data_IF_047451496468
#
_entry.id   IF_047451496468
#
_cell.length_a   1.000
_cell.length_b   1.000
_cell.length_c   1.000
_cell.angle_alpha   90.00
_cell.angle_beta   90.00
_cell.angle_gamma   90.00
#
_symmetry.space_group_name_H-M   'P 1'
#
loop_
_entity.id
_entity.type
_entity.pdbx_description
1 polymer ?
#
# COMPACT_ATOMS: atom_id res chain seq x y z
N UNK A 1 -5.34 -7.12 35.34
CA UNK A 1 -5.40 -6.47 34.09
C UNK A 1 -6.78 -6.72 33.26
N UNK A 2 -7.99 -6.55 33.08
CA UNK A 2 -9.43 -6.30 32.63
C UNK A 2 -9.04 -6.16 31.24
N UNK A 3 -8.87 -7.39 30.06
CA UNK A 3 -9.23 -7.11 28.78
C UNK A 3 -9.99 -6.44 28.67
N UNK A 4 -9.58 -5.15 27.58
CA UNK A 4 -10.33 -4.15 26.93
C UNK A 4 -11.78 -5.17 26.32
N UNK A 5 -13.19 -3.83 26.88
CA UNK A 5 -14.18 -5.13 26.39
C UNK A 5 -14.57 -5.51 24.66
N UNK A 6 -13.47 -3.91 24.20
CA UNK A 6 -13.48 -3.91 22.50
C UNK A 6 -12.35 -4.94 22.16
N UNK A 7 -12.63 -5.06 20.65
CA UNK A 7 -11.78 -6.03 19.92
C UNK A 7 -10.58 -4.95 19.65
N UNK A 8 -9.22 -5.48 19.54
CA UNK A 8 -8.42 -4.94 19.09
C UNK A 8 -8.01 -4.07 17.95
N UNK A 9 -9.06 -4.53 17.13
CA UNK A 9 -8.66 -3.78 15.54
C UNK A 9 -9.84 -2.60 15.68
N UNK A 10 -10.80 -2.47 16.77
CA UNK A 10 -11.45 -1.16 17.21
C UNK A 10 -10.86 -0.73 17.95
N UNK A 11 -9.72 -0.18 18.08
CA UNK A 11 -8.42 0.42 18.14
C UNK A 11 -7.62 1.17 17.12
N UNK A 12 -7.82 0.72 15.86
CA UNK A 12 -7.57 1.17 14.70
C UNK A 12 -7.99 2.37 14.26
N UNK A 13 -7.42 3.40 14.15
CA UNK A 13 -8.07 4.53 13.63
C UNK A 13 -8.82 4.68 11.94
N UNK A 14 -8.76 3.78 11.72
CA UNK A 14 -9.22 3.10 10.13
C UNK A 14 -10.51 1.50 10.48
N UNK A 15 -11.69 2.39 9.92
CA UNK A 15 -12.41 1.36 9.80
C UNK A 15 -12.19 -0.15 9.77
N UNK A 16 -12.98 -1.11 10.40
CA UNK A 16 -12.06 -2.30 10.16
C UNK A 16 -12.30 -2.87 8.91
N UNK A 17 -13.91 -2.82 8.25
CA UNK A 17 -14.28 -3.15 7.05
C UNK A 17 -13.46 -2.74 5.82
N UNK A 18 -13.27 -1.25 5.93
CA UNK A 18 -11.66 -0.83 5.33
C UNK A 18 -10.30 -1.23 4.98
N UNK A 19 -9.71 -1.74 6.36
CA UNK A 19 -8.77 -2.04 6.99
C UNK A 19 -8.99 -3.63 6.29
N UNK A 20 -9.96 -4.41 6.35
CA UNK A 20 -9.61 -5.51 5.90
C UNK A 20 -9.56 -5.83 4.43
N UNK A 21 -10.66 -5.32 3.60
CA UNK A 21 -10.36 -5.07 2.06
C UNK A 21 -9.15 -4.56 1.88
N UNK A 22 -8.70 -3.53 2.15
CA UNK A 22 -7.23 -2.92 1.86
C UNK A 22 -6.37 -4.13 1.78
N UNK A 23 -6.29 -4.82 3.24
CA UNK A 23 -4.81 -5.99 3.75
C UNK A 23 -5.71 -7.19 2.41
N UNK A 24 -6.61 -7.45 2.20
CA UNK A 24 -7.28 -8.49 1.25
C UNK A 24 -6.76 -8.25 0.35
N UNK A 25 -7.39 -6.92 -0.47
CA UNK A 25 -6.70 -6.66 -2.09
C UNK A 25 -5.01 -6.72 -1.84
N UNK A 26 -4.27 -5.84 -1.37
CA UNK A 26 -3.02 -6.36 -1.47
C UNK A 26 -2.17 -7.09 -1.28
N UNK A 27 -2.68 -8.58 -0.13
CA UNK A 27 -2.19 -9.47 -0.38
C UNK A 27 -2.55 -10.42 -1.78
N UNK A 28 -3.62 -10.09 -2.01
CA UNK A 28 -4.02 -10.58 -3.28
C UNK A 28 -2.85 -10.27 -4.37
N UNK A 29 -2.85 -8.91 -4.40
CA UNK A 29 -1.97 -8.34 -5.81
C UNK A 29 -0.76 -8.58 -5.19
N UNK A 30 -0.14 -8.97 -3.97
CA UNK A 30 0.68 -9.97 -3.88
C UNK A 30 0.93 -10.97 -4.59
N UNK A 31 0.15 -11.89 -4.90
CA UNK A 31 0.09 -13.25 -5.13
C UNK A 31 -0.05 -13.53 -6.51
N UNK A 32 -0.38 -12.60 -7.12
CA UNK A 32 -0.86 -12.00 -8.79
C UNK A 32 0.49 -11.80 -9.44
N UNK A 33 1.18 -10.65 -8.47
CA UNK A 33 2.79 -10.15 -8.92
C UNK A 33 3.93 -11.67 -9.02
N UNK A 34 3.37 -12.44 -8.05
CA UNK A 34 4.55 -13.57 -7.57
C UNK A 34 4.54 -14.63 -8.90
N UNK A 35 3.00 -14.79 -9.00
CA UNK A 35 2.66 -15.74 -9.97
C UNK A 35 3.03 -14.98 -11.44
N UNK A 36 3.23 -13.99 -11.82
CA UNK A 36 3.24 -13.25 -12.81
C UNK A 36 4.58 -13.16 -13.16
N UNK A 37 5.49 -13.79 -12.28
CA UNK A 37 7.30 -13.72 -12.28
C UNK A 37 7.86 -12.23 -11.63
N UNK A 38 6.71 -11.71 -11.20
CA UNK A 38 7.47 -10.41 -10.38
C UNK A 38 7.93 -10.81 -8.89
N UNK A 39 8.88 -11.96 -8.70
CA UNK A 39 9.46 -12.02 -7.94
C UNK A 39 10.83 -11.63 -7.16
N UNK A 40 11.07 -11.84 -6.33
CA UNK A 40 13.16 -11.44 -6.04
C UNK A 40 13.10 -11.84 -4.28
N UNK A 41 14.08 -12.54 -3.98
CA UNK A 41 14.30 -13.19 -2.56
C UNK A 41 15.33 -14.69 -2.92
N UNK A 42 15.54 -15.60 -2.09
CA UNK A 42 16.64 -16.81 -2.17
C UNK A 42 16.08 -18.22 -1.50
N UNK A 43 16.55 -19.01 -1.29
CA UNK A 43 15.79 -20.29 -0.63
C UNK A 43 15.14 -19.97 0.51
N UNK A 44 15.32 -19.27 1.25
CA UNK A 44 14.76 -18.68 2.45
C UNK A 44 13.76 -17.80 2.74
N UNK A 45 13.74 -17.00 1.67
CA UNK A 45 12.38 -16.11 2.04
C UNK A 45 12.47 -15.27 0.49
N UNK A 46 10.77 -15.35 -0.11
CA UNK A 46 10.40 -14.72 -1.31
C UNK A 46 9.52 -13.73 -1.09
N UNK A 47 9.89 -12.90 -1.81
CA UNK A 47 8.54 -11.50 -1.45
C UNK A 47 8.22 -11.27 -3.18
N UNK A 48 7.06 -9.98 -3.51
CA UNK A 48 6.87 -9.58 -4.68
C UNK A 48 7.71 -8.36 -5.07
N UNK A 49 8.38 -8.22 -6.28
CA UNK A 49 9.09 -7.44 -6.89
C UNK A 49 8.75 -6.46 -7.36
N UNK A 50 8.31 -5.44 -6.55
CA UNK A 50 6.85 -4.40 -6.68
C UNK A 50 8.19 -2.78 -7.28
N UNK A 51 9.18 -3.28 -7.24
CA UNK A 51 9.95 -1.87 -7.33
C UNK A 51 10.53 -2.47 -9.33
N UNK A 52 10.92 -3.78 -9.65
CA UNK A 52 10.25 -4.32 -11.07
C UNK A 52 9.10 -3.89 -11.95
N UNK A 53 7.98 -4.54 -11.06
CA UNK A 53 6.38 -3.66 -11.36
C UNK A 53 6.66 -2.64 -11.80
N UNK A 54 6.60 -1.61 -10.72
CA UNK A 54 6.63 -0.19 -11.25
C UNK A 54 7.22 0.37 -12.23
N UNK A 55 8.63 -0.32 -12.08
CA UNK A 55 9.32 0.53 -13.29
C UNK A 55 8.90 -0.05 -14.73
N UNK A 56 8.30 -1.13 -14.79
CA UNK A 56 7.37 -1.56 -16.29
C UNK A 56 6.26 -0.69 -16.31
N UNK A 57 5.52 -0.95 -15.72
CA UNK A 57 3.91 0.07 -15.82
C UNK A 57 4.13 1.45 -16.26
N UNK A 58 5.64 1.98 -15.24
CA UNK A 58 5.74 3.32 -15.79
C UNK A 58 6.39 3.19 -16.90
N UNK A 59 6.52 2.48 -17.55
CA UNK A 59 6.94 2.68 -19.59
C UNK A 59 5.67 2.78 -20.12
N UNK A 60 4.46 2.38 -20.01
CA UNK A 60 3.29 2.62 -20.42
C UNK A 60 2.80 3.95 -20.90
N UNK A 61 2.53 3.91 -22.16
CA UNK A 61 1.53 5.08 -22.54
C UNK A 61 1.13 6.05 -21.28
N UNK A 62 1.44 7.10 -21.63
CA UNK A 62 0.48 8.43 -19.78
C UNK A 62 -0.56 8.35 -19.87
N UNK A 63 -1.30 7.77 -21.22
CA UNK A 63 -2.80 7.82 -21.33
C UNK A 63 -4.07 6.66 -20.41
N UNK A 64 -2.88 5.30 -20.42
CA UNK A 64 -2.72 4.32 -19.48
C UNK A 64 -2.83 4.81 -17.91
N UNK A 65 -2.08 5.73 -17.56
CA UNK A 65 -1.52 6.01 -16.41
C UNK A 65 -2.28 7.03 -15.33
N UNK A 66 -2.92 7.66 -16.63
CA UNK A 66 -3.79 8.80 -16.51
C UNK A 66 -4.80 8.57 -15.04
N UNK A 67 -5.44 7.48 -15.02
CA UNK A 67 -6.62 6.97 -14.37
C UNK A 67 -5.93 6.45 -12.83
N UNK A 68 -4.62 6.17 -12.58
CA UNK A 68 -4.22 5.72 -11.61
C UNK A 68 -3.58 6.81 -10.79
N UNK A 69 -3.18 8.09 -11.43
CA UNK A 69 -2.78 9.45 -10.65
C UNK A 69 -4.05 10.20 -10.33
N UNK A 70 -4.88 10.16 -11.19
CA UNK A 70 -6.19 10.45 -10.97
C UNK A 70 -7.35 9.99 -9.27
N UNK A 71 -7.03 8.81 -9.52
CA UNK A 71 -7.74 8.41 -8.21
C UNK A 71 -6.91 7.90 -6.73
N UNK A 72 -6.05 9.01 -6.78
CA UNK A 72 -5.30 8.52 -5.43
C UNK A 72 -4.35 10.45 -5.51
N UNK A 73 -5.47 11.40 -5.46
CA UNK A 73 -5.01 13.15 -5.33
C UNK A 73 -4.58 12.87 -3.63
N UNK A 74 -5.63 12.38 -2.73
CA UNK A 74 -4.89 12.38 -1.37
C UNK A 74 -3.84 12.41 -1.14
N UNK A 75 -3.54 10.78 -1.26
CA UNK A 75 -2.35 10.04 -1.27
C UNK A 75 -0.96 10.52 -1.62
N UNK A 76 -1.44 11.66 -2.97
CA UNK A 76 -0.31 12.62 -3.47
C UNK A 76 0.00 13.18 -2.86
N UNK A 77 -0.51 14.50 -2.19
CA UNK A 77 -0.91 15.49 -1.40
C UNK A 77 -0.62 15.65 0.01
N UNK A 78 -0.69 14.48 0.38
CA UNK A 78 -0.32 14.22 1.86
C UNK A 78 0.04 12.68 2.07
N UNK A 79 1.60 12.29 1.57
CA UNK A 79 2.23 10.86 1.32
C UNK A 79 2.04 10.18 2.93
N UNK A 80 2.21 8.84 2.95
CA UNK A 80 2.24 8.79 4.26
C UNK A 80 3.44 8.77 5.05
N UNK A 81 3.85 8.76 5.90
CA UNK A 81 4.84 8.93 7.10
C UNK A 81 5.58 7.69 7.60
N UNK A 82 6.49 7.34 7.37
CA UNK A 82 7.79 6.01 7.89
C UNK A 82 8.41 6.18 9.33
N UNK A 83 7.75 4.93 10.19
CA UNK A 83 8.57 5.35 11.58
C UNK A 83 9.69 4.74 11.05
N UNK A 84 11.05 5.52 11.66
CA UNK A 84 12.33 5.60 11.97
C UNK A 84 12.69 5.34 13.68
N UNK A 85 13.71 4.77 13.71
CA UNK A 85 14.30 5.29 14.59
C UNK A 85 15.98 5.47 14.91
N UNK A 86 15.50 6.68 15.83
CA UNK A 86 16.80 7.97 15.82
C UNK A 86 16.91 8.02 17.09
N UNK A 87 18.47 8.08 17.38
CA UNK A 87 18.34 8.09 19.40
C UNK A 87 17.56 7.39 19.96
N UNK A 88 17.33 5.92 19.56
CA UNK A 88 16.64 5.21 20.60
C UNK A 88 15.04 5.71 20.63
N UNK A 89 14.64 6.69 19.95
CA UNK A 89 13.24 7.14 20.16
C UNK A 89 12.48 6.94 18.33
N UNK A 90 11.28 6.58 18.57
CA UNK A 90 10.17 6.75 17.21
C UNK A 90 10.31 7.97 16.69
N UNK A 91 9.93 8.15 15.63
CA UNK A 91 10.54 9.08 14.99
C UNK A 91 9.40 8.98 13.48
N UNK A 92 8.06 10.12 12.97
CA UNK A 92 7.42 9.63 11.70
C UNK A 92 8.43 11.02 10.99
N UNK A 93 8.85 10.20 10.08
CA UNK A 93 9.77 11.11 8.85
C UNK A 93 8.58 11.06 7.70
N UNK A 94 8.81 12.04 6.84
CA UNK A 94 8.14 12.16 5.05
C UNK A 94 9.34 11.34 4.40
N UNK A 95 8.82 10.29 3.82
CA UNK A 95 10.18 9.88 2.71
C UNK A 95 10.50 10.30 2.16
N UNK A 96 11.50 10.23 1.55
CA UNK A 96 12.24 10.94 0.46
C UNK A 96 11.85 10.27 -0.61
N UNK A 97 11.52 11.25 -1.91
CA UNK A 97 11.26 10.85 -3.61
C UNK A 97 12.20 9.87 -3.67
N UNK A 98 12.31 9.13 -4.92
CA UNK A 98 12.69 8.08 -4.81
C UNK A 98 12.67 6.51 -6.11
N UNK A 99 11.45 6.69 -6.39
CA UNK A 99 10.78 5.46 -7.31
C UNK A 99 11.07 6.09 -8.83
N UNK A 100 11.51 7.07 -9.09
CA UNK A 100 12.14 7.73 -10.60
C UNK A 100 10.89 7.67 -10.95
N UNK A 101 9.61 7.55 -10.84
CA UNK A 101 8.11 8.24 -11.71
C UNK A 101 7.13 8.07 -10.66
N UNK A 102 6.18 8.91 -10.84
CA UNK A 102 4.84 9.66 -9.99
C UNK A 102 3.96 7.96 -10.30
N UNK A 103 3.87 7.15 -10.89
CA UNK A 103 3.32 5.78 -10.91
C UNK A 103 4.02 5.10 -9.77
N UNK A 104 5.60 4.81 -9.61
CA UNK A 104 6.17 4.40 -8.81
C UNK A 104 5.98 4.75 -7.44
N UNK A 105 5.58 6.37 -7.01
CA UNK A 105 5.85 6.97 -5.92
C UNK A 105 4.33 6.52 -5.18
N UNK A 106 3.56 6.29 -6.28
CA UNK A 106 1.94 6.26 -5.64
C UNK A 106 1.83 4.95 -5.04
N UNK A 107 2.98 4.01 -5.75
CA UNK A 107 2.80 2.55 -5.38
C UNK A 107 3.88 2.15 -4.01
N UNK A 108 5.03 3.56 -3.88
CA UNK A 108 5.74 2.78 -3.31
C UNK A 108 4.74 3.37 -1.50
N UNK A 109 3.94 4.80 -1.88
CA UNK A 109 3.10 5.07 -1.38
C UNK A 109 1.92 3.92 -0.24
N UNK A 110 1.49 3.50 -1.14
CA UNK A 110 0.75 2.28 -1.29
C UNK A 110 1.06 1.03 0.06
N UNK A 111 2.57 0.78 -0.24
CA UNK A 111 3.53 0.03 0.46
C UNK A 111 3.48 0.24 1.15
N UNK A 112 3.72 2.01 1.74
CA UNK A 112 3.91 2.24 3.01
C UNK A 112 2.76 2.19 3.79
N UNK A 113 1.34 2.74 3.11
CA UNK A 113 0.32 2.45 3.99
C UNK A 113 0.25 1.34 4.83
N UNK A 114 -0.08 0.00 3.79
CA UNK A 114 0.22 -1.27 4.15
C UNK A 114 1.35 -1.46 5.20
N UNK A 115 2.09 -1.15 5.91
CA UNK A 115 3.11 -1.70 6.34
C UNK A 115 3.22 -1.12 7.59
N UNK A 116 2.33 0.76 7.97
CA UNK A 116 2.01 1.26 8.70
C UNK A 116 0.71 0.19 9.86
N UNK A 117 0.16 -0.08 9.14
CA UNK A 117 -1.08 -0.43 9.55
C UNK A 117 -0.72 -2.17 9.97
N UNK A 118 0.47 -3.10 9.20
CA UNK A 118 0.49 -3.92 9.53
C UNK A 118 1.22 -4.24 10.77
N UNK A 119 2.03 -3.07 10.62
CA UNK A 119 3.83 -3.09 12.06
C UNK A 119 3.30 -2.16 12.86
N UNK A 120 2.01 -2.17 13.33
CA UNK A 120 1.45 -1.34 14.41
C UNK A 120 1.57 0.15 14.61
N UNK A 121 1.81 0.87 13.17
CA UNK A 121 2.01 2.40 13.12
C UNK A 121 0.65 3.27 13.24
N UNK A 122 -0.52 2.27 13.39
CA UNK A 122 -1.63 3.09 13.52
C UNK A 122 -2.45 2.91 14.46
N UNK A 123 -1.96 2.64 15.92
CA UNK A 123 -2.03 2.47 16.64
C UNK A 123 -1.97 3.79 17.54
N UNK A 124 -2.59 4.44 18.26
CA UNK A 124 -2.54 5.84 18.64
C UNK A 124 -1.60 6.05 19.70
N UNK A 125 -0.39 6.37 19.58
CA UNK A 125 0.58 7.04 20.97
C UNK A 125 0.55 8.62 20.93
N UNK A 126 -0.82 9.16 20.74
CA UNK A 126 -0.95 10.22 20.95
C UNK A 126 -1.86 11.08 21.01
N UNK A 127 -2.57 12.42 20.91
CA UNK A 127 -3.91 13.16 20.42
C UNK A 127 -3.57 12.56 19.02
N UNK A 128 -4.96 11.80 18.64
CA UNK A 128 -5.04 11.62 17.31
C UNK A 128 -5.20 13.04 16.46
N UNK A 129 -4.29 13.40 15.52
CA UNK A 129 -4.80 14.65 14.90
C UNK A 129 -5.22 14.86 13.89
N UNK A 130 -5.69 13.64 13.36
CA UNK A 130 -6.29 13.25 11.87
C UNK A 130 -7.08 12.41 11.86
N UNK A 131 -8.31 12.00 12.32
CA UNK A 131 -8.75 10.49 12.14
C UNK A 131 -9.14 10.50 10.75
N UNK A 132 -9.40 11.60 9.96
CA UNK A 132 -10.08 11.57 8.45
C UNK A 132 -8.61 11.28 8.16
N UNK A 133 -7.66 11.31 7.80
CA UNK A 133 -6.48 11.17 7.23
C UNK A 133 -6.21 9.21 6.60
N UNK A 134 -6.08 9.08 7.47
CA UNK A 134 -5.72 7.53 7.89
C UNK A 134 -6.77 6.65 6.86
N UNK A 135 -7.81 7.03 7.25
CA UNK A 135 -9.10 6.81 6.62
C UNK A 135 -8.80 7.11 5.00
N UNK A 136 -8.58 8.48 4.54
CA UNK A 136 -8.49 8.58 2.90
C UNK A 136 -7.44 7.96 2.40
N UNK A 137 -5.96 8.20 3.42
CA UNK A 137 -5.38 7.58 2.96
C UNK A 137 -5.63 5.53 2.20
N UNK A 138 -5.96 5.06 2.68
CA UNK A 138 -6.48 3.69 3.03
C UNK A 138 -7.31 3.90 1.99
N UNK A 139 -8.50 4.87 1.58
CA UNK A 139 -9.00 4.77 0.63
C UNK A 139 -8.59 4.63 -0.85
N UNK A 140 -7.64 5.88 -0.88
CA UNK A 140 -6.69 5.62 -2.51
C UNK A 140 -5.88 4.51 -2.70
N UNK A 141 -5.54 4.20 -1.24
CA UNK A 141 -4.86 2.62 -1.67
C UNK A 141 -5.23 1.83 -2.40
N UNK A 142 -6.94 1.48 -1.82
CA UNK A 142 -7.70 0.62 -2.82
C UNK A 142 -8.03 0.93 -4.09
N UNK A 143 -8.24 2.31 -4.45
CA UNK A 143 -8.57 2.79 -5.94
C UNK A 143 -7.28 2.79 -6.47
N UNK A 144 -6.16 2.87 -5.92
CA UNK A 144 -4.82 2.31 -6.79
C UNK A 144 -5.00 1.22 -7.30
N UNK A 145 -4.84 -0.02 -6.41
CA UNK A 145 -4.83 -1.27 -6.54
C UNK A 145 -5.87 -1.49 -7.65
N UNK A 146 -7.18 -1.40 -7.34
CA UNK A 146 -8.34 -1.28 -8.75
C UNK A 146 -7.47 -0.74 -10.14
N UNK A 147 -7.30 0.55 -9.92
CA UNK A 147 -6.99 1.39 -11.43
C UNK A 147 -6.04 0.10 -11.96
N UNK A 148 -4.69 -0.04 -10.94
CA UNK A 148 -3.64 -0.88 -11.40
C UNK A 148 -3.93 -1.79 -12.30
N UNK A 149 -5.28 -2.82 -11.81
CA UNK A 149 -6.10 -4.14 -12.47
C UNK A 149 -6.64 -3.42 -14.01
N UNK A 150 -6.69 -2.53 -14.32
CA UNK A 150 -7.27 -1.75 -15.55
C UNK A 150 -6.71 -2.12 -16.66
N UNK A 151 -5.26 -1.83 -16.08
CA UNK A 151 -4.11 -1.20 -17.31
C UNK A 151 -3.70 -2.84 -18.01
N UNK A 152 -2.96 -2.29 -19.32
CA UNK A 152 -2.89 -3.81 -20.01
C UNK A 152 -1.36 -3.84 -19.31
N UNK A 153 -1.77 -4.66 -18.09
CA UNK A 153 -0.60 -5.51 -17.51
C UNK A 153 0.65 -6.14 -18.18
N UNK A 154 1.35 -6.65 -18.08
CA UNK A 154 2.52 -7.34 -18.59
C UNK A 154 1.91 -8.83 -17.75
N UNK A 155 2.37 -9.90 -18.28
CA UNK A 155 2.39 -11.17 -17.61
C UNK A 155 1.54 -11.93 -16.93
N UNK A 156 0.41 -11.44 -17.45
CA UNK A 156 -0.91 -12.05 -16.44
C UNK A 156 -1.09 -11.47 -15.10
N UNK A 157 -1.18 -10.80 -14.98
CA UNK A 157 -1.02 -10.23 -13.16
C UNK A 157 -2.84 -9.85 -13.17
N UNK A 158 -3.33 -9.57 -14.21
CA UNK A 158 -4.56 -9.39 -13.72
C UNK A 158 -5.90 -10.48 -13.52
N UNK A 159 -5.36 -11.31 -14.84
CA UNK A 159 -5.43 -13.17 -14.78
C UNK A 159 -5.31 -13.94 -13.32
N UNK A 160 -4.33 -13.42 -13.29
CA UNK A 160 -3.67 -14.46 -11.42
C UNK A 160 -4.54 -13.32 -10.30
N UNK A 161 -4.84 -12.52 -10.63
CA UNK A 161 -5.15 -11.99 -9.30
C UNK A 161 -7.08 -12.12 -9.44
N UNK A 162 -7.95 -12.07 -10.45
CA UNK A 162 -9.05 -12.65 -10.70
C UNK A 162 -9.32 -14.45 -10.79
N UNK A 163 -8.03 -15.30 -11.03
CA UNK A 163 -8.07 -16.18 -11.15
C UNK A 163 -8.71 -17.29 -9.02
N UNK A 164 -9.46 -17.95 -9.75
CA UNK A 164 -10.44 -18.61 -8.32
C UNK A 164 -8.58 -19.98 -8.11
N UNK A 165 -8.81 -19.94 -6.57
CA UNK A 165 -7.72 -20.86 -5.97
C UNK A 165 -7.85 -22.79 -6.10
#
# INVERSE_FOLDING_TARGET
>A
MKKPSSSIIDLLDVPKELTLEFLGTFARFEYALKRAGYVQGDDKRVSADWDRFAREIATLDPAFLAPVLECCEYLQEHPPKKQVLRDRRLQWVLRGGGAGSAVGEIILNVRTVRNNLFHGGKFPEGPVDEPFRDRQLVTDCIAVLDCLLTLPLPDGVAEHFWSEA
#
